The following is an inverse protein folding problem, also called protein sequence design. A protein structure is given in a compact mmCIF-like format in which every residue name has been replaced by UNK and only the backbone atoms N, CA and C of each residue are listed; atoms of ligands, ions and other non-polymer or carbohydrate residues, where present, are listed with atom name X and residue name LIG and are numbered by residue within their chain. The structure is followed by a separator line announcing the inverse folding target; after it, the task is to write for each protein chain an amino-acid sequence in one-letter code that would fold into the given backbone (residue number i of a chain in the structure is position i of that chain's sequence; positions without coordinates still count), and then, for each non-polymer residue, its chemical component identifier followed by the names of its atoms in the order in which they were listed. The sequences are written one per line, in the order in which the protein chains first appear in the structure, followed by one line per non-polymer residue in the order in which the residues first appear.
data_IF_418066262305
#
_entry.id   IF_418066262305
#
_cell.length_a   1.000
_cell.length_b   1.000
_cell.length_c   1.000
_cell.angle_alpha   90.00
_cell.angle_beta   90.00
_cell.angle_gamma   90.00
#
_symmetry.space_group_name_H-M   'P 1'
#
loop_
_entity.id
_entity.type
_entity.pdbx_description
1 polymer ?
#
# COMPACT_ATOMS: atom_id res chain seq x y z
N UNK A 1 -6.36 2.00 14.80
CA UNK A 1 -7.89 2.26 15.40
C UNK A 1 -8.38 3.35 13.96
N UNK A 2 -8.67 4.65 13.60
CA UNK A 2 -9.55 4.85 12.87
C UNK A 2 -9.53 4.42 11.38
N UNK A 3 -8.43 4.08 10.74
CA UNK A 3 -7.93 3.76 9.65
C UNK A 3 -8.22 2.18 9.28
N UNK A 4 -7.81 1.64 10.38
CA UNK A 4 -8.17 0.12 10.55
C UNK A 4 -9.65 -0.41 10.62
N UNK A 5 -10.22 0.83 11.35
CA UNK A 5 -12.13 0.43 10.97
C UNK A 5 -12.21 0.76 10.08
N UNK A 6 -11.78 2.12 9.24
CA UNK A 6 -12.65 2.35 8.08
C UNK A 6 -11.92 0.97 6.62
N UNK A 7 -10.60 0.02 6.93
CA UNK A 7 -10.46 -0.64 6.71
C UNK A 7 -11.33 -2.00 6.13
N UNK A 8 -12.04 -2.59 7.51
CA UNK A 8 -12.65 -3.36 8.04
C UNK A 8 -14.51 -3.08 7.68
N UNK A 9 -14.58 -1.79 7.17
CA UNK A 9 -15.88 -1.10 6.86
C UNK A 9 -15.83 -1.70 5.24
N UNK A 10 -14.72 -1.42 4.93
CA UNK A 10 -14.97 -1.46 3.35
C UNK A 10 -15.07 -3.00 2.96
N UNK A 11 -14.08 -3.63 3.54
CA UNK A 11 -14.00 -5.15 2.81
C UNK A 11 -15.05 -5.98 3.26
N UNK A 12 -15.55 -5.77 4.72
CA UNK A 12 -16.72 -6.40 5.24
C UNK A 12 -18.55 -5.87 4.28
N UNK A 13 -18.19 -4.62 3.98
CA UNK A 13 -19.32 -4.48 2.93
C UNK A 13 -19.37 -4.63 1.67
N UNK A 14 -18.36 -5.51 1.03
CA UNK A 14 -18.16 -5.78 -0.11
C UNK A 14 -18.95 -7.15 -0.70
N UNK A 15 -19.52 -7.14 -1.68
CA UNK A 15 -20.43 -8.54 -2.43
C UNK A 15 -19.30 -9.21 -2.99
N UNK A 16 -19.78 -10.42 -3.08
CA UNK A 16 -18.77 -11.49 -3.81
C UNK A 16 -18.09 -11.24 -4.77
N UNK A 17 -18.15 -10.56 -5.69
CA UNK A 17 -17.62 -10.38 -7.12
C UNK A 17 -16.79 -9.37 -6.61
N UNK A 18 -17.22 -8.28 -5.73
CA UNK A 18 -16.02 -6.98 -5.09
C UNK A 18 -14.86 -8.13 -4.52
N UNK A 19 -15.22 -8.90 -3.60
CA UNK A 19 -14.76 -9.26 -2.37
C UNK A 19 -13.56 -10.43 -3.35
N UNK A 20 -14.00 -10.76 -4.04
CA UNK A 20 -12.90 -11.57 -5.35
C UNK A 20 -11.65 -10.84 -6.08
N UNK A 21 -12.17 -9.45 -6.18
CA UNK A 21 -11.17 -8.33 -6.58
C UNK A 21 -10.40 -8.14 -5.64
N UNK A 22 -10.79 -7.47 -4.41
CA UNK A 22 -10.55 -7.01 -3.47
C UNK A 22 -9.43 -7.87 -2.72
N UNK A 23 -9.34 -8.81 -2.19
CA UNK A 23 -8.76 -10.47 -1.51
C UNK A 23 -7.92 -10.34 -2.26
N UNK A 24 -6.46 -9.85 -2.01
CA UNK A 24 -5.14 -10.55 -2.96
C UNK A 24 -4.64 -11.98 -2.66
N UNK A 25 -4.84 -11.95 -1.08
CA UNK A 25 -4.19 -12.73 -0.93
C UNK A 25 -4.60 -13.63 0.57
N UNK A 26 -4.83 -14.90 1.29
CA UNK A 26 -5.82 -15.51 2.26
C UNK A 26 -5.08 -15.26 3.21
N UNK A 27 -4.18 -15.09 3.27
CA UNK A 27 -2.82 -14.96 4.04
C UNK A 27 -2.26 -13.14 4.68
N UNK A 28 -2.44 -12.56 5.65
CA UNK A 28 -1.78 -11.32 5.88
C UNK A 28 0.14 -11.60 5.65
N UNK A 29 0.58 -10.64 4.87
CA UNK A 29 2.14 -10.75 5.32
C UNK A 29 2.54 -10.51 6.42
N UNK A 30 3.62 -10.84 6.78
CA UNK A 30 4.64 -10.31 8.27
C UNK A 30 4.41 -9.08 8.41
N UNK A 31 4.67 -8.33 7.35
CA UNK A 31 5.25 -6.48 6.92
C UNK A 31 4.64 -6.25 6.12
N UNK A 32 4.55 -4.81 5.42
CA UNK A 32 4.22 -4.41 4.36
C UNK A 32 4.91 -4.99 3.05
N UNK A 33 4.28 -4.55 1.91
CA UNK A 33 4.93 -4.99 0.63
C UNK A 33 6.23 -4.62 0.58
N UNK A 34 6.29 -3.13 0.64
CA UNK A 34 7.21 -2.34 0.38
C UNK A 34 8.58 -2.55 1.33
N UNK A 35 8.11 -2.91 2.50
CA UNK A 35 9.60 -2.62 3.41
C UNK A 35 10.37 -1.97 3.75
N UNK A 36 11.34 -1.86 3.73
CA UNK A 36 12.45 -0.82 3.59
C UNK A 36 13.54 -0.64 2.53
N UNK A 37 12.44 -1.27 1.15
CA UNK A 37 12.82 -0.40 0.16
C UNK A 37 12.68 0.97 0.26
N UNK A 38 14.26 1.70 -0.40
CA UNK A 38 14.04 3.35 -0.39
C UNK A 38 13.29 4.02 -1.41
N UNK A 39 13.47 3.63 -2.21
CA UNK A 39 12.49 4.25 -3.81
C UNK A 39 11.77 2.98 -3.96
N UNK A 40 10.24 3.27 -4.21
CA UNK A 40 8.86 2.35 -4.56
C UNK A 40 9.56 2.83 -6.28
N UNK A 41 9.39 1.02 -7.21
CA UNK A 41 9.54 1.13 -8.13
C UNK A 41 11.07 1.42 -8.74
N UNK A 42 11.97 1.62 -7.91
CA UNK A 42 12.93 1.83 -8.56
C UNK A 42 14.07 0.64 -8.31
N UNK A 43 13.83 -0.27 -7.53
CA UNK A 43 14.43 -1.29 -7.22
C UNK A 43 13.27 -2.68 -7.49
N UNK A 44 13.63 -4.00 -7.82
CA UNK A 44 13.06 -5.34 -7.78
C UNK A 44 12.71 -5.26 -6.30
N UNK A 45 11.12 -5.68 -6.11
CA UNK A 45 11.28 -5.91 -4.47
C UNK A 45 11.80 -7.01 -4.39
N UNK A 46 11.91 -7.40 -2.88
CA UNK A 46 12.51 -8.90 -2.67
C UNK A 46 11.80 -10.04 -3.40
N UNK A 47 12.03 -10.88 -3.76
CA UNK A 47 11.04 -11.89 -4.49
C UNK A 47 10.30 -13.21 -2.93
N UNK A 48 10.35 -12.34 -1.99
CA UNK A 48 10.32 -13.24 -0.61
C UNK A 48 9.43 -12.15 0.32
N UNK A 49 7.90 -12.22 0.08
CA UNK A 49 7.16 -11.68 1.08
C UNK A 49 6.81 -12.63 2.38
N UNK A 50 7.43 -12.01 3.51
CA UNK A 50 7.17 -13.47 4.70
C UNK A 50 5.44 -13.11 4.65
N UNK A 51 5.00 -14.08 4.79
CA UNK A 51 3.04 -14.20 5.43
C UNK A 51 3.06 -14.44 6.57
N UNK A 52 4.20 -14.04 7.60
CA UNK A 52 3.81 -14.10 9.34
C UNK A 52 3.99 -15.60 9.67
N UNK A 53 3.39 -16.47 9.10
CA UNK A 53 3.47 -17.70 9.22
C UNK A 53 4.62 -18.71 8.88
N UNK A 54 5.23 -19.26 9.95
CA UNK A 54 6.64 -19.87 9.68
C UNK A 54 6.26 -21.34 9.03
N UNK A 55 5.07 -22.63 9.00
CA UNK A 55 4.79 -23.11 8.18
C UNK A 55 4.23 -22.93 7.14
N UNK A 56 4.37 -21.71 6.37
CA UNK A 56 3.55 -21.51 5.27
C UNK A 56 4.14 -21.25 3.97
N UNK A 57 3.84 -22.50 3.36
CA UNK A 57 4.88 -22.70 1.80
C UNK A 57 4.63 -22.15 0.95
N UNK A 58 5.27 -20.61 0.57
CA UNK A 58 4.93 -19.62 -0.57
C UNK A 58 5.48 -20.47 -2.05
N UNK A 59 3.82 -20.56 -2.52
CA UNK A 59 3.89 -20.74 -4.05
C UNK A 59 4.98 -19.10 -4.86
N UNK A 60 4.94 -19.81 -5.90
CA UNK A 60 4.83 -18.69 -6.42
C UNK A 60 3.71 -17.63 -6.74
N UNK A 61 2.47 -17.73 -7.20
CA UNK A 61 1.65 -17.54 -6.79
C UNK A 61 1.30 -16.81 -5.24
N UNK A 62 1.55 -17.32 -4.60
CA UNK A 62 1.59 -16.32 -3.17
C UNK A 62 1.94 -15.06 -2.92
N UNK A 63 3.52 -15.37 -3.68
CA UNK A 63 4.64 -14.33 -4.01
C UNK A 63 4.25 -13.88 -5.05
N UNK A 64 3.22 -13.32 -6.29
CA UNK A 64 2.86 -12.72 -6.79
C UNK A 64 1.86 -11.66 -5.79
N UNK A 65 1.07 -12.52 -5.39
CA UNK A 65 -0.32 -11.91 -4.99
C UNK A 65 -0.20 -10.26 -3.96
N UNK A 66 1.19 -10.46 -3.28
CA UNK A 66 1.15 -9.47 -2.08
C UNK A 66 1.92 -8.39 -2.93
N UNK A 67 2.89 -8.84 -4.20
CA UNK A 67 3.69 -8.23 -5.18
C UNK A 67 3.48 -6.68 -5.04
N UNK A 68 3.76 -5.60 -5.15
CA UNK A 68 3.76 -4.08 -5.38
C UNK A 68 4.17 -4.08 -6.84
N UNK A 69 3.18 -3.88 -7.84
CA UNK A 69 3.49 -3.30 -9.19
C UNK A 69 3.23 -1.73 -9.35
N UNK A 70 3.83 -0.93 -9.69
CA UNK A 70 3.88 0.38 -9.57
C UNK A 70 2.80 0.69 -10.90
N UNK A 71 3.10 0.52 -11.54
CA UNK A 71 2.03 0.20 -12.71
C UNK A 71 0.42 -0.42 -13.03
N UNK A 72 0.70 -1.31 -12.01
CA UNK A 72 -0.38 -2.66 -12.55
C UNK A 72 -1.01 -2.68 -10.72
N UNK A 73 -1.93 -1.64 -10.55
CA UNK A 73 -2.71 -1.70 -8.85
C UNK A 73 -3.38 -2.88 -8.85
N UNK A 74 -3.64 -3.75 -7.59
CA UNK A 74 -3.98 -5.03 -7.49
C UNK A 74 -4.97 -4.62 -6.71
N UNK A 75 -5.83 -5.24 -6.42
CA UNK A 75 -7.63 -5.01 -5.75
C UNK A 75 -8.64 -4.69 -6.83
N UNK A 76 -9.78 -4.24 -6.25
CA UNK A 76 -10.44 -3.75 -6.78
C UNK A 76 -10.34 -1.78 -6.85
N UNK A 77 -11.26 -1.37 -7.99
CA UNK A 77 -10.85 0.02 -8.12
C UNK A 77 -12.00 0.78 -7.67
N UNK A 78 -12.15 1.54 -7.07
CA UNK A 78 -12.98 2.91 -6.18
C UNK A 78 -13.67 2.60 -6.74
N UNK A 79 -14.02 2.89 -8.34
CA UNK A 79 -15.24 3.21 -9.40
C UNK A 79 -16.13 2.06 -9.19
N UNK A 80 -15.43 0.34 -8.95
CA UNK A 80 -16.46 -0.43 -8.56
C UNK A 80 -17.48 -0.37 -7.51
N UNK A 81 -16.54 0.31 -6.33
CA UNK A 81 -17.55 0.64 -5.19
C UNK A 81 -18.53 1.35 -5.59
N UNK A 82 -19.48 1.27 -4.32
CA UNK A 82 -20.60 1.80 -4.28
C UNK A 82 -20.53 3.47 -2.95
N UNK A 83 -21.25 4.30 -3.10
CA UNK A 83 -20.93 5.09 -2.64
C UNK A 83 -20.75 5.42 -1.36
N UNK A 84 -20.97 4.75 0.21
CA UNK A 84 -20.74 3.83 1.01
C UNK A 84 -19.46 3.83 1.48
N UNK A 85 -19.24 2.70 0.13
CA UNK A 85 -17.75 2.27 0.35
C UNK A 85 -16.81 2.81 0.01
N UNK A 86 -17.15 3.97 -1.63
CA UNK A 86 -16.21 5.12 -1.88
C UNK A 86 -16.07 6.22 -0.53
N UNK A 87 -16.64 6.61 0.51
CA UNK A 87 -16.47 7.26 1.35
C UNK A 87 -15.78 6.79 2.55
N UNK A 88 -15.75 5.85 2.49
CA UNK A 88 -14.58 4.52 3.65
C UNK A 88 -13.18 4.47 3.11
N UNK A 89 -13.44 4.60 1.45
CA UNK A 89 -11.84 4.15 0.99
C UNK A 89 -11.49 5.78 0.98
N UNK A 90 -11.90 6.78 0.90
CA UNK A 90 -11.48 8.29 0.91
C UNK A 90 -11.41 9.07 2.15
N UNK A 91 -12.23 8.32 3.22
CA UNK A 91 -11.75 8.24 4.53
C UNK A 91 -10.41 8.14 5.13
N UNK A 92 -9.83 6.85 4.56
CA UNK A 92 -8.93 6.23 4.33
C UNK A 92 -7.29 6.90 3.61
N UNK A 93 -7.96 7.77 2.75
CA UNK A 93 -6.65 8.57 1.79
C UNK A 93 -6.57 9.83 2.65
N UNK A 94 -7.54 10.31 3.10
CA UNK A 94 -7.83 11.36 3.78
C UNK A 94 -7.01 11.51 5.27
N UNK A 95 -6.96 10.63 6.00
CA UNK A 95 -6.16 10.26 7.31
C UNK A 95 -4.89 10.29 7.14
N UNK A 96 -4.52 9.18 5.79
CA UNK A 96 -3.06 9.16 5.48
C UNK A 96 -2.70 10.67 5.63
N UNK A 97 -3.57 11.36 4.44
CA UNK A 97 -2.98 12.83 3.70
C UNK A 97 -2.55 13.92 4.96
N UNK A 98 -3.57 13.26 5.75
CA UNK A 98 -3.86 14.64 7.06
C UNK A 98 -2.60 14.56 7.67
N UNK A 99 -1.42 13.70 7.93
CA UNK A 99 -0.39 13.30 8.69
C UNK A 99 0.49 14.35 7.99
N UNK A 100 0.53 15.04 6.48
CA UNK A 100 1.10 15.96 5.89
C UNK A 100 1.10 17.07 6.54
N UNK A 101 1.94 18.12 6.07
CA UNK A 101 1.55 19.81 6.50
C UNK A 101 0.15 19.95 5.64
N UNK A 102 -0.84 20.65 6.12
CA UNK A 102 -2.16 21.15 5.96
C UNK A 102 -2.08 21.37 4.05
N UNK A 103 -1.20 21.98 3.69
CA UNK A 103 -1.55 22.73 2.73
C UNK A 103 -1.09 21.50 1.27
N UNK A 104 -0.16 20.49 2.01
CA UNK A 104 0.41 19.21 1.05
C UNK A 104 -1.28 18.61 0.69
N UNK A 105 -1.48 18.18 2.10
CA UNK A 105 -2.69 17.64 2.57
C UNK A 105 -3.59 18.13 1.70
N UNK A 106 -4.28 19.42 1.93
CA UNK A 106 -5.53 19.97 1.20
C UNK A 106 -5.28 19.40 -0.55
N UNK A 107 -3.65 19.95 -1.28
CA UNK A 107 -3.59 19.35 -2.65
C UNK A 107 -3.68 17.82 -3.12
N UNK A 108 -3.39 17.08 -2.17
CA UNK A 108 -3.14 15.23 -2.42
C UNK A 108 -4.91 15.25 -2.29
N UNK A 109 -5.55 15.32 -1.48
CA UNK A 109 -7.04 15.08 -1.68
C UNK A 109 -8.01 15.48 -2.38
N UNK A 110 -7.26 16.86 -3.14
CA UNK A 110 -8.08 17.62 -4.32
C UNK A 110 -7.49 16.85 -5.50
N UNK A 111 -6.16 16.11 -5.65
CA UNK A 111 -5.69 15.55 -6.86
C UNK A 111 -6.21 14.14 -6.90
N UNK A 112 -6.39 13.71 -5.65
CA UNK A 112 -7.49 12.38 -5.42
C UNK A 112 -8.44 12.24 -6.55
N UNK A 113 -9.33 13.25 -6.12
CA UNK A 113 -10.63 13.67 -6.31
C UNK A 113 -10.83 13.73 -7.40
N UNK A 114 -10.33 14.61 -7.86
CA UNK A 114 -10.32 15.14 -9.41
C UNK A 114 -9.67 14.37 -10.76
N UNK A 115 -8.82 13.15 -10.00
CA UNK A 115 -8.68 12.66 -11.06
C UNK A 115 -9.71 10.94 -11.06
N UNK A 116 -10.38 10.87 -10.30
CA UNK A 116 -11.15 9.54 -9.75
C UNK A 116 -10.91 8.43 -9.44
N UNK A 117 -11.71 7.66 -8.96
CA UNK A 117 -11.44 6.84 -8.16
C UNK A 117 -11.35 5.38 -8.98
N UNK A 118 -11.75 5.39 -10.46
CA UNK A 118 -11.28 4.28 -11.21
C UNK A 118 -9.17 4.32 -11.49
N UNK A 119 -8.72 4.92 -10.52
CA UNK A 119 -7.24 5.52 -10.34
C UNK A 119 -6.67 5.02 -8.65
N UNK A 120 -7.69 4.97 -8.03
CA UNK A 120 -7.44 4.62 -6.18
C UNK A 120 -7.97 3.19 -6.46
N UNK A 121 -7.45 1.90 -5.84
CA UNK A 121 -7.01 0.64 -5.52
C UNK A 121 -7.00 0.42 -4.16
N UNK A 122 -8.33 -0.71 -4.41
CA UNK A 122 -8.26 -1.11 -2.62
C UNK A 122 -7.64 -2.74 -2.95
N UNK A 123 -6.97 -3.34 -1.78
CA UNK A 123 -6.49 -4.27 -1.70
C UNK A 123 -6.44 -4.83 -0.46
N UNK A 124 -6.66 -6.25 -0.03
CA UNK A 124 -7.03 -6.89 1.29
C UNK A 124 -6.37 -8.16 1.06
N UNK A 125 -5.22 -8.24 2.30
CA UNK A 125 -4.69 -9.85 2.42
C UNK A 125 -5.36 -10.54 3.81
N UNK A 126 -5.31 -11.04 4.35
CA UNK A 126 -5.45 -11.55 5.67
C UNK A 126 -7.40 -12.44 6.02
N UNK A 127 -7.23 -12.56 6.92
CA UNK A 127 -8.74 -12.64 7.33
C UNK A 127 -9.80 -11.05 7.69
N UNK A 128 -10.75 -11.40 7.46
CA UNK A 128 -11.55 -9.86 7.91
C UNK A 128 -12.21 -9.81 8.86
N UNK A 129 -12.11 -10.78 9.79
CA UNK A 129 -12.95 -10.42 11.19
C UNK A 129 -11.54 -9.75 11.95
N UNK A 130 -12.11 -8.70 12.78
CA UNK A 130 -11.58 -7.92 13.52
C UNK A 130 -10.41 -8.45 14.65
N UNK A 131 -9.27 -8.11 14.78
CA UNK A 131 -8.68 -8.72 15.94
C UNK A 131 -7.66 -10.32 15.32
N UNK A 132 -7.67 -10.31 14.00
CA UNK A 132 -6.74 -10.88 13.40
C UNK A 132 -5.82 -10.30 12.03
N UNK A 133 -4.95 -11.46 11.66
CA UNK A 133 -4.32 -10.74 11.15
C UNK A 133 -4.46 -10.39 9.61
N UNK A 134 -4.22 -9.22 9.13
CA UNK A 134 -4.83 -8.82 7.87
C UNK A 134 -3.79 -7.21 8.06
N UNK A 135 -4.15 -7.30 6.25
CA UNK A 135 -3.10 -6.40 5.38
C UNK A 135 -4.32 -5.58 4.81
N UNK A 136 -4.02 -4.30 4.52
CA UNK A 136 -4.64 -3.44 3.08
C UNK A 136 -4.13 -2.80 2.57
N UNK A 137 -3.80 -2.00 1.56
CA UNK A 137 -3.70 -0.88 0.59
C UNK A 137 -4.44 -0.23 0.16
N UNK A 138 -3.98 0.92 -0.23
CA UNK A 138 -4.70 1.86 -1.17
C UNK A 138 -3.51 2.42 -1.72
N UNK A 139 -4.15 2.15 -3.15
CA UNK A 139 -2.86 1.95 -4.35
C UNK A 139 -3.30 3.27 -4.96
N UNK A 140 -2.57 4.27 -5.69
CA UNK A 140 -2.87 5.33 -6.50
C UNK A 140 -1.78 5.36 -7.12
N UNK A 141 -2.06 6.43 -8.31
CA UNK A 141 -0.98 6.71 -9.28
C UNK A 141 0.36 6.98 -8.80
N UNK A 142 -0.02 8.05 -7.32
CA UNK A 142 0.99 8.90 -7.20
C UNK A 142 1.79 8.13 -5.79
N UNK A 143 0.94 7.70 -5.25
CA UNK A 143 1.52 7.24 -3.51
C UNK A 143 0.35 6.15 -3.31
N UNK A 144 1.24 5.03 -2.40
CA UNK A 144 0.83 3.91 -1.74
C UNK A 144 0.50 4.47 -0.32
N UNK A 145 -0.69 3.40 0.32
CA UNK A 145 -0.90 3.47 1.61
C UNK A 145 -0.40 2.09 2.04
N UNK A 146 -0.27 1.40 2.60
CA UNK A 146 -0.30 0.46 3.50
C UNK A 146 -0.57 0.44 5.05
N UNK A 147 -0.92 -0.88 5.49
CA UNK A 147 -1.51 -1.27 6.90
C UNK A 147 -0.95 -2.48 7.13
N UNK A 148 -1.01 -2.92 8.36
CA UNK A 148 -0.36 -4.12 8.19
C UNK A 148 -1.18 -4.22 9.93
N UNK A 149 -1.44 -5.76 10.27
CA UNK A 149 -1.48 -5.98 11.29
C UNK A 149 -1.04 -7.62 11.26
N UNK A 150 -0.05 -7.74 12.00
CA UNK A 150 1.07 -8.84 11.50
C UNK A 150 0.82 -9.94 12.63
N UNK A 151 0.32 -9.74 13.87
CA UNK A 151 0.24 -10.51 15.00
C UNK A 151 -1.37 -11.15 15.57
N UNK A 152 -1.57 -12.57 15.58
CA UNK A 152 -2.50 -13.31 15.68
C UNK A 152 -3.26 -12.83 16.83
N UNK A 153 -2.86 -11.85 17.33
CA UNK A 153 -4.04 -11.07 18.55
C UNK A 153 -4.46 -9.77 18.07
N UNK A 154 -4.05 -9.22 16.70
CA UNK A 154 -4.51 -8.24 16.02
C UNK A 154 -4.41 -6.66 17.19
N UNK A 155 -2.93 -6.84 17.71
CA UNK A 155 -2.41 -6.16 18.20
C UNK A 155 -1.24 -5.01 17.95
N UNK A 156 -0.38 -5.36 16.48
CA UNK A 156 0.53 -5.03 16.04
C UNK A 156 0.40 -4.48 14.70
N UNK A 157 -0.20 -2.77 14.89
CA UNK A 157 -0.07 -2.57 13.45
C UNK A 157 0.81 -1.21 12.83
N UNK A 158 1.34 -1.91 12.14
CA UNK A 158 2.28 -0.45 11.48
C UNK A 158 1.55 -0.18 10.28
N UNK A 159 1.61 1.29 9.86
CA UNK A 159 1.47 1.69 8.99
C UNK A 159 2.01 3.01 7.61
N UNK A 160 1.76 3.14 6.55
CA UNK A 160 2.91 3.99 5.85
C UNK A 160 1.91 4.28 4.98
N UNK A 161 2.27 5.63 4.97
CA UNK A 161 2.29 6.32 3.05
C UNK A 161 3.58 6.76 2.35
N UNK A 162 3.33 6.09 1.37
CA UNK A 162 5.04 6.43 0.26
C UNK A 162 4.12 6.80 -1.05
N UNK A 163 5.41 8.27 -0.87
CA UNK A 163 5.09 8.84 -2.61
C UNK A 163 6.09 8.31 -3.63
N UNK A 164 5.58 8.12 -4.79
CA UNK A 164 6.74 7.58 -5.97
C UNK A 164 7.55 8.36 -6.34
N UNK A 165 6.93 8.93 -6.54
CA UNK A 165 8.16 10.57 -6.87
C UNK A 165 8.92 11.28 -5.52
N UNK A 166 8.70 11.26 -4.92
CA UNK A 166 9.36 11.90 -3.65
C UNK A 166 9.82 10.89 -2.44
N UNK A 167 9.59 9.70 -2.56
CA UNK A 167 9.73 8.74 -1.28
C UNK A 167 10.90 9.44 -0.59
N UNK A 168 10.81 9.12 0.39
CA UNK A 168 11.99 9.39 1.54
C UNK A 168 13.05 11.08 1.15
N UNK A 169 12.15 11.82 0.44
CA UNK A 169 13.15 12.91 -0.19
C UNK A 169 13.57 13.01 -1.69
N UNK A 170 13.10 11.98 -2.46
CA UNK A 170 13.20 11.65 -3.28
C UNK A 170 15.21 11.53 -3.63
N UNK A 171 15.86 11.72 -5.13
CA UNK A 171 17.30 11.77 -5.13
C UNK A 171 17.80 12.83 -5.10
N UNK A 172 18.21 13.66 -3.42
CA UNK A 172 18.39 14.53 -3.34
C UNK A 172 20.05 14.75 -3.97
N UNK A 173 20.78 13.52 -3.85
CA UNK A 173 21.85 13.44 -5.08
C UNK A 173 22.01 13.49 -5.76
N UNK A 174 21.36 13.08 -6.91
CA UNK A 174 21.27 13.39 -8.40
C UNK A 174 20.59 15.10 -8.11
N UNK A 175 19.70 15.63 -7.81
CA UNK A 175 19.14 16.78 -7.96
C UNK A 175 20.05 17.70 -7.88
N UNK A 176 21.30 17.75 -6.34
CA UNK A 176 22.04 18.46 -6.14
C UNK A 176 23.35 18.11 -6.90
N UNK A 177 23.60 17.43 -7.71
CA UNK A 177 24.81 16.92 -8.15
C UNK A 177 24.36 16.44 -9.59
N UNK A 178 23.87 17.43 -10.35
CA UNK A 178 23.73 16.68 -12.33
C UNK A 178 24.63 15.98 -12.89
N UNK A 179 26.24 16.11 -12.08
CA UNK A 179 27.11 15.37 -12.91
C UNK A 179 27.21 14.33 -12.39
N UNK A 180 27.50 12.93 -13.10
CA UNK A 180 27.88 11.82 -12.69
C UNK A 180 29.37 12.01 -12.14
N UNK A 181 29.41 11.23 -10.45
CA UNK A 181 30.54 11.47 -10.13
C UNK A 181 31.63 10.41 -10.69
N UNK A 182 32.61 10.50 -11.39
CA UNK A 182 33.34 9.49 -11.82
C UNK A 182 33.65 8.39 -11.08
N UNK A 183 33.54 7.24 -11.54
CA UNK A 183 33.79 5.83 -10.85
C UNK A 183 35.34 6.12 -10.61
N UNK A 184 35.56 6.50 -9.49
CA UNK A 184 37.18 6.53 -8.83
C UNK A 184 37.10 5.61 -8.13
N UNK A 185 37.06 4.56 -8.94
CA UNK A 185 38.08 2.91 -8.33
C UNK A 185 39.49 3.22 -8.09
N UNK A 186 40.34 4.03 -7.00
CA UNK A 186 41.75 3.75 -6.97
C UNK A 186 41.52 2.87 -6.87
N UNK A 187 42.87 2.33 -8.50
CA UNK A 187 43.34 1.10 -8.67
C UNK A 187 43.95 0.25 -7.07
N UNK A 188 44.78 -0.33 -6.70
CA UNK A 188 45.32 -0.79 -5.69
C UNK A 188 45.80 -1.88 -6.55
#
# INVERSE_FOLDING_TARGET
ADEEAAGFAIVNSLDDDQLSKAIIHPVSPADFSTRYVPRIGAVEYPDVIDLGMPQYRLTDKDRHACRLVRTEPAGIAGSELDETQQAHLLLIVDRFLERHPRPVAEKLQRDVRERGLDKVFFAWAGDTRPKTSHYFRVHTERFLIELVNSIASGDHIHSVIRDFDNDLGGDLLARNHPKPVPDVMPGV
#
